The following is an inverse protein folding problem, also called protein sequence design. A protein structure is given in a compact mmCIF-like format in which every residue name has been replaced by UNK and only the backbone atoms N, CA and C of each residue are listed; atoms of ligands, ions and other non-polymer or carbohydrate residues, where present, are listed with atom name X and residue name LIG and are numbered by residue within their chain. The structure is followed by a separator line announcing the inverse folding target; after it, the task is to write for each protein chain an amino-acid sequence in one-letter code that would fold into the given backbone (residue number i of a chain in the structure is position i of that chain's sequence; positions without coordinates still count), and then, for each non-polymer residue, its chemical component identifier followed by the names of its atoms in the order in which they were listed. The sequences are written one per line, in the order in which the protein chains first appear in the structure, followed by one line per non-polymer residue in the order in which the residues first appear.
data_IF_285192690811
#
_entry.id   IF_285192690811
#
_cell.length_a   1.000
_cell.length_b   1.000
_cell.length_c   1.000
_cell.angle_alpha   90.00
_cell.angle_beta   90.00
_cell.angle_gamma   90.00
#
_symmetry.space_group_name_H-M   'P 1'
#
loop_
_entity.id
_entity.type
_entity.pdbx_description
1 polymer ?
#
# COMPACT_ATOMS: atom_id res chain seq x y z
N UNK A 1 6.51 5.86 -14.81
CA UNK A 1 6.69 4.84 -13.91
C UNK A 1 6.20 4.71 -12.71
N UNK A 2 5.51 5.39 -11.93
CA UNK A 2 5.57 4.74 -10.68
C UNK A 2 5.52 3.13 -9.65
N UNK A 3 6.27 3.38 -8.18
CA UNK A 3 6.05 2.46 -7.52
C UNK A 3 6.16 2.89 -6.22
N UNK A 4 5.74 1.55 -5.46
CA UNK A 4 5.95 1.71 -4.14
C UNK A 4 6.40 0.39 -3.47
N UNK A 5 7.54 1.04 -2.91
CA UNK A 5 8.26 -0.12 -2.24
C UNK A 5 7.87 -0.28 -0.58
N UNK A 6 7.44 -1.48 0.08
CA UNK A 6 6.91 -2.09 1.50
C UNK A 6 8.41 -2.41 1.65
N UNK A 7 8.79 -1.87 3.03
CA UNK A 7 9.66 -2.79 3.82
C UNK A 7 9.15 -3.13 5.42
N UNK A 8 9.22 -3.78 5.88
CA UNK A 8 9.05 -4.54 7.09
C UNK A 8 10.39 -4.60 7.77
N UNK A 9 10.57 -4.26 9.26
CA UNK A 9 11.41 -3.98 9.87
C UNK A 9 11.30 -5.15 11.20
N UNK A 10 11.55 -6.07 11.37
CA UNK A 10 10.93 -6.86 12.46
C UNK A 10 11.36 -6.53 13.79
N UNK A 11 12.43 -5.79 13.82
CA UNK A 11 13.26 -5.38 15.09
C UNK A 11 12.10 -4.52 16.21
N UNK A 12 11.68 -3.48 15.02
CA UNK A 12 10.70 -2.07 15.62
C UNK A 12 9.23 -2.48 15.23
N UNK A 13 9.03 -3.63 14.56
CA UNK A 13 7.66 -3.96 14.18
C UNK A 13 6.96 -2.51 13.25
N UNK A 14 7.87 -2.27 12.36
CA UNK A 14 7.77 -1.26 11.51
C UNK A 14 7.81 -1.37 9.83
N UNK A 15 7.04 -0.59 9.30
CA UNK A 15 6.73 -0.26 7.87
C UNK A 15 7.29 0.83 7.22
N UNK A 16 8.37 0.50 6.11
CA UNK A 16 8.87 1.58 5.90
C UNK A 16 7.90 1.68 4.65
N UNK A 17 7.57 2.76 4.27
CA UNK A 17 6.95 3.07 2.50
C UNK A 17 7.85 3.99 2.03
N UNK A 18 8.41 3.70 0.81
CA UNK A 18 9.16 4.13 -0.12
C UNK A 18 8.22 5.00 -2.02
N UNK A 19 7.13 5.77 -1.99
CA UNK A 19 7.04 6.37 -3.03
C UNK A 19 7.91 7.07 -3.88
N UNK A 20 7.78 6.44 -5.35
CA UNK A 20 8.54 6.94 -6.37
C UNK A 20 7.04 7.41 -7.78
N UNK A 21 7.46 8.67 -8.01
CA UNK A 21 6.72 8.46 -9.80
C UNK A 21 7.33 10.11 -10.13
N UNK A 22 8.24 9.98 -11.09
CA UNK A 22 8.75 10.41 -12.09
C UNK A 22 9.94 11.35 -11.05
N UNK A 23 9.62 12.89 -11.10
CA UNK A 23 10.29 13.40 -10.11
C UNK A 23 10.00 13.45 -8.81
N UNK A 24 9.08 12.51 -8.18
CA UNK A 24 8.20 12.78 -7.01
C UNK A 24 8.80 11.75 -6.06
N UNK A 25 9.06 12.09 -5.24
CA UNK A 25 9.59 11.11 -3.75
C UNK A 25 8.68 11.07 -2.69
N UNK A 26 8.20 10.18 -2.02
CA UNK A 26 7.83 10.70 -0.86
C UNK A 26 7.82 9.19 0.04
N UNK A 27 7.93 9.18 1.57
CA UNK A 27 8.62 8.40 2.34
C UNK A 27 7.45 8.59 3.75
N UNK A 28 7.86 7.96 4.10
CA UNK A 28 7.09 7.54 5.79
C UNK A 28 7.34 6.09 6.38
N UNK A 29 7.57 5.86 7.76
CA UNK A 29 7.15 4.72 8.38
C UNK A 29 6.26 5.13 9.15
N UNK A 30 5.57 3.70 9.19
CA UNK A 30 4.38 3.70 10.92
C UNK A 30 4.54 2.03 11.41
N UNK A 31 4.46 1.99 12.45
CA UNK A 31 3.72 0.69 12.84
C UNK A 31 3.04 -0.25 11.98
N UNK A 32 3.34 -1.59 11.90
CA UNK A 32 2.85 -2.76 10.99
C UNK A 32 1.73 -3.45 11.98
N UNK A 33 0.60 -2.83 11.99
CA UNK A 33 -0.78 -3.94 12.75
C UNK A 33 -0.90 -5.15 11.47
N UNK A 34 -0.44 -6.08 12.58
CA UNK A 34 -0.98 -7.30 11.90
C UNK A 34 -2.41 -7.72 11.52
N UNK A 35 -3.10 -7.27 12.28
CA UNK A 35 -4.67 -7.67 12.44
C UNK A 35 -5.32 -6.61 11.32
N UNK A 36 -5.03 -5.17 10.96
CA UNK A 36 -5.72 -4.31 10.33
C UNK A 36 -5.52 -4.67 8.63
N UNK A 37 -3.98 -4.90 8.67
CA UNK A 37 -3.65 -6.00 7.61
C UNK A 37 -4.37 -7.06 7.23
N UNK A 38 -4.34 -7.82 8.23
CA UNK A 38 -5.54 -9.09 7.37
C UNK A 38 -7.02 -8.56 7.17
N UNK A 39 -7.41 -7.56 7.94
CA UNK A 39 -8.59 -7.17 7.03
C UNK A 39 -8.47 -6.72 6.02
N UNK A 40 -7.44 -5.88 5.79
CA UNK A 40 -7.34 -4.95 4.15
C UNK A 40 -6.88 -5.98 3.05
N UNK A 41 -6.41 -7.01 3.79
CA UNK A 41 -6.46 -8.52 2.58
C UNK A 41 -7.51 -8.58 2.11
N UNK A 42 -8.38 -8.91 3.26
CA UNK A 42 -9.38 -10.02 3.13
C UNK A 42 -10.63 -9.06 1.90
N UNK A 43 -10.64 -8.15 2.37
CA UNK A 43 -11.27 -6.63 1.41
C UNK A 43 -10.69 -6.82 -0.26
N UNK A 44 -9.42 -7.06 -0.33
CA UNK A 44 -8.94 -6.66 -1.68
C UNK A 44 -9.37 -8.39 -2.38
N UNK A 45 -9.97 -9.37 -1.59
CA UNK A 45 -9.95 -10.16 -2.16
C UNK A 45 -11.86 -10.36 -2.87
N UNK A 46 -12.14 -9.41 -2.55
CA UNK A 46 -13.61 -9.34 -3.12
C UNK A 46 -13.90 -8.72 -4.60
N UNK A 47 -14.88 -9.66 -5.08
CA UNK A 47 -14.89 -8.93 -6.46
C UNK A 47 -16.82 -8.76 -6.72
N UNK A 48 -16.99 -7.76 -7.09
CA UNK A 48 -15.93 -6.44 -7.13
C UNK A 48 -15.65 -6.04 -6.03
N UNK A 49 -14.38 -5.23 -6.53
CA UNK A 49 -14.21 -4.59 -5.14
C UNK A 49 -14.73 -3.09 -5.07
N UNK A 50 -15.57 -2.74 -4.03
CA UNK A 50 -16.42 -1.03 -3.73
C UNK A 50 -14.78 -0.46 -3.20
N UNK A 51 -14.37 0.09 -2.16
CA UNK A 51 -13.17 0.11 -1.83
C UNK A 51 -12.77 -0.25 -0.55
N UNK A 52 -11.80 -0.39 -0.33
CA UNK A 52 -10.57 -0.73 0.70
C UNK A 52 -9.62 0.03 1.57
N UNK A 53 -9.69 0.44 2.30
CA UNK A 53 -8.37 1.25 3.06
C UNK A 53 -7.61 0.85 4.04
N UNK A 54 -6.16 1.19 3.81
CA UNK A 54 -5.70 0.77 5.20
C UNK A 54 -4.72 1.97 5.78
N UNK A 55 -4.97 2.05 7.15
CA UNK A 55 -4.50 3.29 7.31
C UNK A 55 -3.34 2.94 8.40
N UNK A 56 -2.26 2.80 8.46
CA UNK A 56 -1.17 2.85 9.09
C UNK A 56 -0.61 4.09 10.35
N UNK A 57 -0.62 4.24 11.68
CA UNK A 57 -0.25 5.02 12.12
C UNK A 57 1.01 4.86 12.97
N UNK A 58 1.49 6.18 13.15
CA UNK A 58 2.43 6.11 14.44
C UNK A 58 3.96 5.69 14.17
N UNK A 59 5.01 6.15 13.70
CA UNK A 59 5.24 7.49 14.26
C UNK A 59 4.57 8.75 13.10
N UNK A 60 4.75 8.06 12.04
CA UNK A 60 4.03 8.68 10.31
C UNK A 60 2.55 8.19 10.24
N UNK A 61 2.06 8.47 9.05
CA UNK A 61 0.93 8.01 8.37
C UNK A 61 1.23 7.28 7.25
N UNK A 62 0.75 5.90 6.78
CA UNK A 62 0.32 5.60 5.49
C UNK A 62 -0.58 5.19 5.68
N UNK A 63 -1.80 5.88 4.36
CA UNK A 63 -2.84 5.20 3.88
C UNK A 63 -2.23 4.35 2.47
N UNK A 64 -3.13 3.45 2.53
CA UNK A 64 -3.61 2.67 0.98
C UNK A 64 -4.68 2.84 0.67
N UNK A 65 -5.08 3.05 -0.08
CA UNK A 65 -6.41 2.77 -0.56
C UNK A 65 -6.81 2.28 -1.87
N UNK A 66 -7.59 0.90 -2.03
CA UNK A 66 -7.85 0.18 -3.69
C UNK A 66 -9.02 0.42 -3.68
N UNK A 67 -9.86 1.36 -4.82
CA UNK A 67 -11.11 1.37 -5.53
C UNK A 67 -10.82 1.52 -7.20
N UNK A 68 -12.35 1.30 -7.51
CA UNK A 68 -12.26 0.35 -9.03
C UNK A 68 -11.74 2.16 -9.74
N UNK A 69 -10.98 2.21 -11.01
CA UNK A 69 -11.40 2.68 -11.78
C UNK A 69 -11.91 3.08 -13.03
N UNK A 70 -12.61 1.88 -13.42
CA UNK A 70 -13.21 1.69 -14.40
C UNK A 70 -14.54 0.58 -14.24
N UNK A 71 -15.59 0.77 -15.01
CA UNK A 71 -16.18 -0.45 -15.67
C UNK A 71 -15.82 -1.87 -16.09
N UNK A 72 -14.54 -1.87 -16.43
CA UNK A 72 -13.34 -2.43 -17.20
C UNK A 72 -12.47 -3.69 -16.54
N UNK A 73 -12.89 -3.30 -15.28
CA UNK A 73 -11.86 -3.68 -14.08
C UNK A 73 -10.56 -3.37 -13.83
N UNK A 74 -10.07 -2.30 -14.04
CA UNK A 74 -8.73 -1.55 -13.53
C UNK A 74 -9.65 -1.15 -12.17
N UNK A 75 -8.03 -1.27 -11.67
CA UNK A 75 -8.08 -0.62 -9.99
C UNK A 75 -7.33 0.88 -10.05
N UNK A 76 -7.61 1.42 -9.18
CA UNK A 76 -6.68 2.47 -8.75
C UNK A 76 -5.85 2.20 -7.54
N UNK A 77 -4.43 2.25 -6.93
CA UNK A 77 -4.09 1.75 -5.70
C UNK A 77 -3.66 3.48 -5.23
N UNK A 78 -4.12 3.94 -4.70
CA UNK A 78 -4.08 5.50 -3.85
C UNK A 78 -3.06 5.05 -2.52
N UNK A 79 -1.66 5.85 -2.81
CA UNK A 79 -0.78 5.78 -1.33
C UNK A 79 -0.55 6.74 -0.67
N UNK A 80 -0.58 7.39 0.04
CA UNK A 80 -0.46 8.82 1.33
C UNK A 80 0.29 8.40 2.38
N UNK A 81 1.76 9.06 2.40
CA UNK A 81 2.51 9.40 3.08
C UNK A 81 3.11 10.27 3.71
N UNK A 82 3.13 10.39 5.04
CA UNK A 82 3.89 11.82 5.56
C UNK A 82 4.60 10.79 6.48
N UNK A 83 5.60 11.69 7.19
CA UNK A 83 6.91 11.66 7.86
C UNK A 83 5.72 11.54 9.30
N UNK A 84 5.60 12.79 9.93
CA UNK A 84 4.36 12.76 11.02
C UNK A 84 3.44 12.52 10.85
N UNK A 85 2.20 11.98 12.07
CA UNK A 85 0.70 11.98 11.79
C UNK A 85 0.47 13.45 12.06
N UNK A 86 0.84 14.32 12.28
CA UNK A 86 0.61 15.55 12.72
C UNK A 86 0.46 16.16 11.30
N UNK A 87 1.20 15.76 10.80
CA UNK A 87 1.55 16.42 9.12
C UNK A 87 0.55 16.72 8.52
N UNK A 88 0.19 17.56 7.93
CA UNK A 88 -0.97 18.34 6.68
C UNK A 88 -0.96 17.62 5.26
N UNK A 89 0.38 17.51 4.87
CA UNK A 89 1.35 17.65 3.83
C UNK A 89 1.26 15.71 3.21
N UNK A 90 0.69 15.40 2.47
CA UNK A 90 0.62 13.89 2.37
C UNK A 90 1.63 13.61 0.70
N UNK A 91 2.54 13.31 0.79
CA UNK A 91 2.78 12.64 -0.15
C UNK A 91 2.50 11.58 -1.20
N UNK A 92 1.35 12.16 -2.27
CA UNK A 92 0.22 11.37 -2.78
C UNK A 92 0.53 10.68 -4.08
N UNK A 93 0.44 9.26 -4.29
CA UNK A 93 0.59 8.56 -5.60
C UNK A 93 -0.24 7.88 -5.96
N UNK A 94 -1.02 7.87 -6.96
CA UNK A 94 -2.05 7.18 -7.48
C UNK A 94 -1.39 5.91 -8.41
N UNK A 95 -1.48 5.09 -8.41
CA UNK A 95 -0.80 3.79 -9.21
C UNK A 95 -2.10 2.60 -10.03
N UNK A 96 -1.94 2.78 -11.19
CA UNK A 96 -3.06 1.78 -11.80
C UNK A 96 -2.60 0.51 -12.08
N UNK A 97 -3.80 -0.40 -11.86
CA UNK A 97 -3.52 -1.90 -11.46
C UNK A 97 -4.70 -3.04 -11.88
N UNK A 98 -4.36 -3.65 -11.77
CA UNK A 98 -5.47 -4.96 -12.36
C UNK A 98 -5.60 -5.77 -10.91
N UNK A 99 -6.28 -6.83 -10.81
CA UNK A 99 -7.11 -8.02 -10.29
C UNK A 99 -6.14 -8.75 -9.99
N UNK A 100 -5.49 -8.89 -10.93
CA UNK A 100 -4.35 -10.24 -10.88
C UNK A 100 -3.11 -9.27 -10.29
N UNK A 101 -2.76 -8.62 -10.83
CA UNK A 101 -1.65 -7.55 -9.48
C UNK A 101 -2.15 -7.32 -8.58
N UNK A 102 -3.16 -7.13 -8.21
CA UNK A 102 -3.59 -6.55 -6.51
C UNK A 102 -3.39 -7.84 -5.94
N UNK A 103 -4.00 -9.19 -6.30
CA UNK A 103 -4.20 -10.36 -6.02
C UNK A 103 -3.03 -10.77 -5.23
N UNK A 104 -1.37 -10.61 -6.34
CA UNK A 104 -0.50 -10.94 -6.21
C UNK A 104 0.28 -9.98 -4.84
N UNK A 105 0.02 -8.70 -4.82
CA UNK A 105 0.17 -7.86 -3.71
C UNK A 105 -0.74 -8.16 -2.62
N UNK A 106 -1.37 -8.43 -2.36
CA UNK A 106 -2.31 -8.87 -1.17
C UNK A 106 -1.71 -10.41 -0.26
N UNK A 107 -1.09 -11.28 -1.70
CA UNK A 107 -0.44 -12.66 -1.55
C UNK A 107 0.90 -12.06 -0.38
N UNK A 108 1.54 -11.35 -0.94
CA UNK A 108 3.34 -10.61 -0.43
C UNK A 108 2.58 -10.14 0.78
N UNK A 109 1.52 -9.20 1.04
CA UNK A 109 1.11 -8.71 2.48
C UNK A 109 1.05 -9.83 3.43
N UNK A 110 0.19 -10.64 2.87
CA UNK A 110 0.04 -12.14 3.80
C UNK A 110 1.19 -12.50 4.35
N UNK A 111 2.22 -12.83 3.62
CA UNK A 111 3.47 -12.99 3.77
C UNK A 111 4.63 -12.45 4.83
N UNK A 112 4.28 -10.86 4.11
CA UNK A 112 4.99 -9.95 5.12
C UNK A 112 4.04 -9.88 6.66
N UNK A 113 3.58 -10.03 6.79
CA UNK A 113 2.48 -10.39 8.08
C UNK A 113 2.86 -11.09 9.11
N UNK A 114 3.58 -12.69 8.03
CA UNK A 114 3.40 -13.51 8.89
C UNK A 114 5.62 -13.62 8.72
N UNK A 115 6.05 -12.72 8.60
CA UNK A 115 7.62 -12.78 8.72
C UNK A 115 7.97 -13.43 7.74
N UNK A 116 7.55 -13.99 6.43
CA UNK A 116 8.14 -14.50 5.16
C UNK A 116 9.15 -14.04 4.68
N UNK A 117 8.39 -12.32 4.45
CA UNK A 117 9.14 -11.93 3.24
C UNK A 117 9.35 -10.19 4.11
N UNK A 118 10.28 -9.39 3.48
CA UNK A 118 10.47 -8.07 4.33
C UNK A 118 10.28 -7.25 3.53
N UNK A 119 10.27 -7.29 2.13
CA UNK A 119 9.83 -6.52 1.36
C UNK A 119 8.93 -6.28 -0.12
N UNK A 120 7.84 -5.71 -0.56
CA UNK A 120 7.13 -6.14 -1.30
C UNK A 120 7.48 -4.67 -2.29
N UNK A 121 7.03 -5.03 -3.42
CA UNK A 121 7.02 -3.90 -4.86
C UNK A 121 5.80 -3.78 -5.27
N UNK A 122 4.86 -2.76 -5.84
CA UNK A 122 4.34 -2.54 -6.23
C UNK A 122 4.24 -1.53 -7.54
N UNK A 123 4.49 -1.66 -7.96
CA UNK A 123 4.87 -1.28 -9.78
C UNK A 123 3.25 -0.46 -10.57
N UNK A 124 3.56 0.59 -10.89
CA UNK A 124 2.36 1.21 -11.80
C UNK A 124 2.53 0.34 -13.49
N UNK A 125 0.76 0.14 -13.91
CA UNK A 125 0.64 -1.04 -15.11
C UNK A 125 1.30 -0.04 -16.23
N UNK A 126 2.46 -0.40 -17.21
CA UNK A 126 2.70 0.18 -17.84
C UNK A 126 1.32 -0.08 -19.16
N UNK A 127 0.39 1.35 -19.51
CA UNK A 127 -0.49 1.28 -20.46
C UNK A 127 0.09 0.98 -21.80
#
# INVERSE_FOLDING_TARGET
MGRLVLRFNSEWSTLDANIERGHFHGHGDAYFPTNEVGEFIASLQAYPIQRSDLALKSPGLINISVFPADGVGHLFVRIEVAEDIDDRDFARVRLRTDYARLSRFANQLSLMAKGEITEIILEEDKA
#
